data_IF_905280139427
#
_entry.id   IF_905280139427
#
_cell.length_a   1.000
_cell.length_b   1.000
_cell.length_c   1.000
_cell.angle_alpha   90.00
_cell.angle_beta   90.00
_cell.angle_gamma   90.00
#
_symmetry.space_group_name_H-M   'P 1'
#
loop_
_entity.id
_entity.type
_entity.pdbx_description
1 polymer ?
#
# COMPACT_ATOMS: atom_id res chain seq x y z
N UNK A 1 7.12 -10.91 2.55
CA UNK A 1 6.02 -10.04 1.69
C UNK A 1 5.82 -8.61 2.18
N UNK A 2 5.66 -8.57 3.55
CA UNK A 2 5.33 -7.55 4.44
C UNK A 2 6.15 -6.36 3.75
N UNK A 3 7.55 -6.63 4.12
CA UNK A 3 8.73 -5.59 4.18
C UNK A 3 8.78 -4.74 3.17
N UNK A 4 8.68 -5.40 1.97
CA UNK A 4 8.87 -4.51 0.56
C UNK A 4 7.44 -3.76 0.49
N UNK A 5 6.83 -3.74 0.82
CA UNK A 5 5.73 -2.91 0.15
C UNK A 5 5.52 -1.49 1.39
N UNK A 6 5.77 -2.00 2.14
CA UNK A 6 5.68 -0.41 3.52
C UNK A 6 7.20 -0.04 2.97
N UNK A 7 8.30 -0.07 2.10
CA UNK A 7 9.55 0.38 1.55
C UNK A 7 8.96 0.89 1.03
N UNK A 8 8.47 0.72 0.35
CA UNK A 8 7.87 1.31 -1.49
C UNK A 8 7.26 2.10 -0.98
N UNK A 9 6.07 2.30 -0.36
CA UNK A 9 5.15 3.40 -0.25
C UNK A 9 6.18 4.70 0.43
N UNK A 10 6.57 4.24 1.50
CA UNK A 10 7.89 4.65 2.07
C UNK A 10 8.82 6.03 1.17
N UNK A 11 9.18 5.46 0.21
CA UNK A 11 10.14 5.62 -0.75
C UNK A 11 9.58 7.12 -1.74
N UNK A 12 8.23 6.57 -1.97
CA UNK A 12 6.99 7.31 -3.09
C UNK A 12 6.59 8.40 -2.56
N UNK A 13 6.51 8.70 -1.22
CA UNK A 13 6.31 9.43 -0.06
C UNK A 13 7.41 10.84 0.17
N UNK A 14 8.73 9.92 0.15
CA UNK A 14 9.70 10.91 0.43
C UNK A 14 10.16 11.47 -0.80
N UNK A 15 10.31 11.04 -2.21
CA UNK A 15 10.58 11.20 -2.87
C UNK A 15 9.50 12.26 -3.48
N UNK A 16 8.28 11.97 -2.92
CA UNK A 16 7.09 13.29 -3.06
C UNK A 16 7.63 14.55 -2.43
N UNK A 17 7.49 14.19 -1.57
CA UNK A 17 7.64 15.55 -0.55
C UNK A 17 9.43 15.91 -0.84
N UNK A 18 10.79 15.29 -1.32
CA UNK A 18 11.41 16.09 -1.61
C UNK A 18 11.47 17.09 -3.17
N UNK A 19 11.11 16.58 -4.34
CA UNK A 19 10.41 17.58 -5.23
C UNK A 19 9.20 18.59 -4.98
N UNK A 20 8.77 18.85 -4.15
CA UNK A 20 7.88 20.01 -3.32
C UNK A 20 8.74 21.10 -4.09
N UNK A 21 7.74 21.98 -4.48
CA UNK A 21 8.64 23.88 -4.69
C UNK A 21 8.38 24.38 -3.17
N UNK A 22 8.46 25.58 -3.62
CA UNK A 22 8.55 26.55 -2.21
C UNK A 22 7.67 26.73 -2.16
N UNK A 23 6.53 26.97 -2.83
CA UNK A 23 5.26 27.24 -2.72
C UNK A 23 4.41 26.39 -1.98
N UNK A 24 4.52 24.98 -2.45
CA UNK A 24 4.05 23.79 -1.83
C UNK A 24 4.32 23.51 -0.33
N UNK A 25 5.46 23.70 0.37
CA UNK A 25 6.14 23.75 1.18
C UNK A 25 5.29 25.10 1.87
N UNK A 26 4.94 26.10 1.42
CA UNK A 26 4.69 27.51 2.08
C UNK A 26 2.86 26.52 2.59
N UNK A 27 2.78 26.02 1.60
CA UNK A 27 1.23 25.98 2.05
C UNK A 27 0.39 24.45 2.49
N UNK A 28 1.09 24.62 4.09
CA UNK A 28 1.01 23.66 5.01
C UNK A 28 -0.06 22.78 5.38
N UNK A 29 -1.28 23.76 5.29
CA UNK A 29 -2.50 23.63 5.28
C UNK A 29 -3.26 22.80 4.22
N UNK A 30 -2.75 23.39 2.94
CA UNK A 30 -3.58 22.19 1.90
C UNK A 30 -2.74 21.27 0.61
N UNK A 31 -1.77 20.83 2.15
CA UNK A 31 -0.62 20.40 2.04
C UNK A 31 -1.74 18.25 1.52
N UNK A 32 -1.30 17.83 0.45
CA UNK A 32 -1.98 16.58 0.14
C UNK A 32 -0.24 15.41 -0.68
N UNK A 33 -0.98 14.63 -0.16
CA UNK A 33 0.05 13.32 -0.55
C UNK A 33 -0.39 12.66 -1.84
N UNK A 34 0.41 12.22 -2.66
CA UNK A 34 -0.08 11.59 -3.95
C UNK A 34 -1.04 10.10 -3.46
N UNK A 35 -2.35 9.65 -4.12
CA UNK A 35 -3.14 8.71 -4.02
C UNK A 35 -2.09 7.30 -4.18
N UNK A 36 -1.89 6.14 -3.64
CA UNK A 36 -1.30 5.00 -3.88
C UNK A 36 -2.25 3.68 -3.62
N UNK A 37 -2.36 3.06 -4.82
CA UNK A 37 -2.86 1.43 -5.21
C UNK A 37 -1.87 0.43 -5.09
N UNK A 38 -1.90 0.02 -3.88
CA UNK A 38 -1.22 -1.21 -3.75
C UNK A 38 -1.62 -2.53 -4.71
N UNK A 39 -1.20 -2.76 -5.50
CA UNK A 39 -1.95 -4.05 -6.63
C UNK A 39 -0.79 -4.82 -6.11
N UNK A 40 -1.57 -6.14 -6.30
CA UNK A 40 -0.64 -7.32 -6.05
C UNK A 40 -0.97 -8.13 -7.24
N UNK A 41 -0.63 -8.70 -8.65
CA UNK A 41 -0.60 -9.72 -9.35
C UNK A 41 -0.25 -11.27 -8.83
N UNK A 42 -1.10 -11.85 -8.67
CA UNK A 42 -0.80 -13.13 -8.21
C UNK A 42 -1.08 -14.47 -9.13
N UNK A 43 -0.12 -15.03 -9.66
CA UNK A 43 -0.16 -16.02 -10.74
C UNK A 43 -0.06 -17.57 -9.69
N UNK A 44 -1.26 -17.85 -9.31
CA UNK A 44 -1.35 -19.80 -8.47
C UNK A 44 -2.24 -20.39 -8.38
N UNK A 45 -2.10 -21.55 -8.49
CA UNK A 45 -3.24 -22.44 -8.98
C UNK A 45 -4.36 -22.47 -7.84
N UNK A 46 -3.78 -22.27 -6.97
CA UNK A 46 -4.21 -21.88 -5.33
C UNK A 46 -5.51 -20.77 -5.24
N UNK A 47 -6.54 -20.72 -4.54
CA UNK A 47 -6.98 -19.08 -4.02
C UNK A 47 -6.11 -18.51 -3.03
N UNK A 48 -6.28 -17.14 -3.45
CA UNK A 48 -4.63 -16.03 -2.34
C UNK A 48 -6.42 -16.24 -0.89
N UNK A 49 -5.80 -16.27 0.16
CA UNK A 49 -5.35 -16.99 1.36
C UNK A 49 -5.51 -15.59 2.54
N UNK A 50 -4.11 -14.81 1.76
CA UNK A 50 -3.33 -13.68 2.52
C UNK A 50 -4.18 -12.89 3.06
N UNK A 51 -4.63 -12.04 3.95
CA UNK A 51 -4.87 -10.94 4.12
C UNK A 51 -4.81 -9.70 3.32
N UNK A 52 -6.08 -8.99 3.07
CA UNK A 52 -5.81 -7.62 1.71
C UNK A 52 -5.77 -6.61 2.70
N UNK A 53 -5.60 -6.12 4.06
CA UNK A 53 -5.79 -5.61 4.47
C UNK A 53 -3.90 -5.75 5.45
N UNK A 54 -3.32 -4.57 5.24
CA UNK A 54 -2.20 -4.56 5.66
C UNK A 54 -2.31 -4.70 7.61
N UNK A 55 -3.08 -3.85 7.99
CA UNK A 55 -3.17 -4.26 9.84
C UNK A 55 -3.50 -5.26 10.02
N UNK A 56 -4.23 -6.48 9.12
CA UNK A 56 -4.79 -7.97 9.42
C UNK A 56 -2.94 -8.38 9.81
N UNK A 57 -1.92 -8.08 9.32
CA UNK A 57 -0.41 -8.80 9.12
C UNK A 57 0.68 -8.00 9.83
N UNK A 58 0.33 -7.25 11.20
CA UNK A 58 0.82 -6.42 11.70
C UNK A 58 0.48 -6.58 13.03
N UNK A 59 1.60 -7.16 13.92
CA UNK A 59 1.78 -7.82 15.53
C UNK A 59 0.74 -6.87 16.41
N UNK A 60 -0.22 -7.73 16.83
CA UNK A 60 -1.10 -6.59 18.17
C UNK A 60 -1.58 -5.41 17.46
N UNK A 61 -2.20 -5.66 16.14
CA UNK A 61 -3.09 -4.35 15.56
C UNK A 61 -3.87 -3.96 16.26
N UNK A 62 -4.80 -5.07 16.99
CA UNK A 62 -6.20 -4.75 17.47
C UNK A 62 -6.04 -3.69 18.71
N UNK A 63 -4.88 -3.39 19.44
CA UNK A 63 -4.39 -2.82 20.91
C UNK A 63 -4.20 -1.16 19.81
N UNK A 64 -4.05 -0.85 18.65
CA UNK A 64 -3.60 -0.03 18.36
C UNK A 64 -4.28 1.02 17.07
N UNK A 65 -5.64 -0.08 16.99
CA UNK A 65 -7.23 -0.34 16.38
C UNK A 65 -7.02 0.97 15.09
N UNK A 66 -7.89 1.91 15.30
CA UNK A 66 -7.50 2.72 13.66
C UNK A 66 -6.37 3.88 13.33
N UNK A 67 -5.24 3.51 14.84
CA UNK A 67 -4.20 4.50 14.76
C UNK A 67 -2.98 3.84 13.67
N UNK A 68 -3.21 2.52 13.17
CA UNK A 68 -2.09 1.42 12.20
C UNK A 68 -2.71 2.36 10.92
N UNK A 69 -1.55 2.91 10.41
CA UNK A 69 -1.77 2.93 8.78
C UNK A 69 -1.79 1.56 7.97
N UNK A 70 -3.17 1.52 7.93
CA UNK A 70 -3.95 0.97 7.06
C UNK A 70 -3.84 0.35 5.45
N UNK A 71 -3.54 0.09 4.67
CA UNK A 71 -3.60 -0.30 3.15
C UNK A 71 -4.66 -1.27 2.96
N UNK A 72 -5.35 -1.42 1.75
CA UNK A 72 -5.60 -2.33 1.24
C UNK A 72 -5.42 -2.80 -0.19
N UNK A 73 -4.84 -3.91 -0.45
CA UNK A 73 -4.42 -4.31 -1.42
C UNK A 73 -5.50 -4.68 -2.56
N UNK A 74 -5.18 -4.38 -4.07
CA UNK A 74 -6.28 -4.67 -4.73
C UNK A 74 -5.81 -6.14 -5.26
N UNK A 75 -6.25 -7.26 -5.37
CA UNK A 75 -5.55 -7.96 -6.01
C UNK A 75 -6.26 -8.74 -7.47
N UNK A 76 -5.58 -9.27 -8.00
CA UNK A 76 -5.47 -9.19 -9.69
C UNK A 76 -4.79 -10.60 -10.04
N UNK A 77 -5.97 -11.80 -10.83
CA UNK A 77 -5.34 -12.93 -10.52
C UNK A 77 -5.19 -12.99 -12.27
N UNK A 78 -3.81 -13.14 -12.45
CA UNK A 78 -3.07 -13.29 -13.88
C UNK A 78 -4.19 -14.17 -14.58
N UNK A 79 -3.58 -15.74 -14.01
CA UNK A 79 -3.78 -16.67 -14.84
C UNK A 79 -5.09 -17.61 -14.96
N UNK A 80 -6.21 -17.20 -14.54
CA UNK A 80 -7.76 -17.75 -14.67
C UNK A 80 -8.16 -18.14 -15.98
N UNK A 81 -7.33 -17.68 -17.16
CA UNK A 81 -8.01 -17.66 -18.57
C UNK A 81 -7.22 -19.03 -19.31
N UNK A 82 -5.98 -19.50 -18.69
CA UNK A 82 -5.78 -21.12 -19.45
C UNK A 82 -5.92 -21.87 -18.23
N UNK A 83 -6.65 -22.63 -18.47
CA UNK A 83 -7.17 -23.78 -18.06
C UNK A 83 -7.98 -24.65 -19.52
N UNK A 84 -7.39 -24.90 -20.68
CA UNK A 84 -7.57 -25.39 -21.41
C UNK A 84 -8.32 -27.59 -21.00
#
# INVERSE_FOLDING_TARGET
MSIANETVINEIFREHIKNLTVEDRKNKKGFKVPAIVPIVLYNSIRKWNAPRYFKNIVNNSEISGDNIVNFNYELFYVNHQYTK
#
